data_IF_011365355602
#
_entry.id   IF_011365355602
#
_cell.length_a   1.000
_cell.length_b   1.000
_cell.length_c   1.000
_cell.angle_alpha   90.00
_cell.angle_beta   90.00
_cell.angle_gamma   90.00
#
_symmetry.space_group_name_H-M   'P 1'
#
loop_
_entity.id
_entity.type
_entity.pdbx_description
1 polymer ?
#
# COMPACT_ATOMS: atom_id res chain seq x y z
N UNK A 1 17.13 -34.10 10.02
CA UNK A 1 15.78 -34.44 10.74
C UNK A 1 15.52 -33.26 11.53
N UNK A 2 15.69 -32.57 12.10
CA UNK A 2 14.90 -31.45 12.78
C UNK A 2 14.51 -30.26 12.06
N UNK A 3 14.88 -30.66 10.35
CA UNK A 3 14.29 -29.55 9.43
C UNK A 3 12.71 -30.11 8.40
N UNK A 4 13.44 -31.40 8.42
CA UNK A 4 11.69 -32.33 7.88
C UNK A 4 10.73 -32.58 8.68
N UNK A 5 10.96 -32.24 10.42
CA UNK A 5 10.31 -32.67 11.39
C UNK A 5 9.61 -30.85 11.54
N UNK A 6 9.91 -30.00 11.32
CA UNK A 6 9.41 -28.75 11.16
C UNK A 6 8.31 -28.42 9.89
N UNK A 7 8.95 -28.96 9.24
CA UNK A 7 7.94 -29.32 7.68
C UNK A 7 6.49 -29.53 8.00
N UNK A 8 6.93 -30.75 8.92
CA UNK A 8 4.94 -31.15 8.74
C UNK A 8 4.16 -30.89 9.76
N UNK A 9 4.60 -29.72 10.59
CA UNK A 9 3.94 -28.68 11.50
C UNK A 9 3.08 -27.56 10.47
N UNK A 10 3.62 -27.27 9.51
CA UNK A 10 2.82 -26.34 8.49
C UNK A 10 1.81 -25.87 7.84
N UNK A 11 1.47 -28.05 7.77
CA UNK A 11 0.30 -27.66 6.41
C UNK A 11 -1.02 -27.46 6.80
N UNK A 12 -0.98 -26.86 8.48
CA UNK A 12 -2.61 -26.49 8.43
C UNK A 12 -2.68 -25.56 9.79
N UNK A 13 -1.99 -24.31 9.46
CA UNK A 13 -1.58 -22.99 10.03
C UNK A 13 -3.40 -22.22 10.42
N UNK A 14 -4.09 -22.16 11.85
CA UNK A 14 -4.86 -21.43 12.28
C UNK A 14 -4.86 -20.11 12.01
N UNK A 15 -6.24 -19.83 12.41
CA UNK A 15 -5.97 -18.23 11.65
C UNK A 15 -5.69 -17.34 12.86
N UNK A 16 -5.26 -17.94 14.51
CA UNK A 16 -4.64 -17.51 15.22
C UNK A 16 -2.84 -17.86 15.04
N UNK A 17 -2.69 -18.93 14.98
CA UNK A 17 -1.26 -19.16 14.48
C UNK A 17 -0.44 -17.77 13.43
N UNK A 18 -1.32 -17.81 12.49
CA UNK A 18 -1.00 -17.02 11.09
C UNK A 18 -0.63 -15.36 11.49
N UNK A 19 -1.98 -15.18 12.65
CA UNK A 19 -1.74 -13.91 13.01
C UNK A 19 0.01 -13.55 14.25
N UNK A 20 -0.01 -14.62 14.52
CA UNK A 20 0.65 -14.40 16.05
C UNK A 20 2.61 -14.48 14.92
N UNK A 21 2.40 -15.66 14.09
CA UNK A 21 3.57 -15.17 13.11
C UNK A 21 3.89 -14.51 12.30
N UNK A 22 3.15 -13.40 12.26
CA UNK A 22 3.13 -12.20 11.42
C UNK A 22 3.83 -11.37 12.27
N UNK A 23 4.03 -11.46 13.33
CA UNK A 23 4.55 -10.57 14.42
C UNK A 23 6.05 -11.13 14.75
N UNK A 24 5.88 -12.56 15.01
CA UNK A 24 7.07 -13.06 16.08
C UNK A 24 7.57 -14.11 14.94
N UNK A 25 7.56 -14.52 14.11
CA UNK A 25 8.32 -15.34 13.28
C UNK A 25 7.53 -15.22 11.70
N UNK A 26 7.89 -14.38 10.86
CA UNK A 26 7.13 -13.88 9.54
C UNK A 26 8.15 -14.72 8.64
N UNK A 27 9.19 -15.15 8.58
CA UNK A 27 9.65 -16.20 7.81
C UNK A 27 9.19 -17.77 7.59
N UNK A 28 7.96 -18.40 8.70
CA UNK A 28 7.61 -19.56 8.55
C UNK A 28 5.86 -19.31 7.98
N UNK A 29 5.61 -18.13 7.88
CA UNK A 29 3.86 -17.50 7.44
C UNK A 29 4.91 -17.57 6.17
N UNK A 30 5.56 -16.87 5.32
CA UNK A 30 6.36 -16.61 4.07
C UNK A 30 6.35 -17.97 3.41
N UNK A 31 7.00 -19.04 4.10
CA UNK A 31 7.36 -20.54 3.70
C UNK A 31 5.86 -20.99 3.69
N UNK A 32 4.83 -21.05 4.68
CA UNK A 32 3.69 -21.64 4.49
C UNK A 32 2.95 -21.15 3.33
N UNK A 33 3.05 -19.55 2.75
CA UNK A 33 2.51 -19.41 1.35
C UNK A 33 3.12 -19.55 0.38
N UNK A 34 4.18 -19.92 0.68
CA UNK A 34 5.36 -20.13 -0.92
C UNK A 34 4.39 -21.58 -1.41
N UNK A 35 4.41 -22.50 -0.83
CA UNK A 35 3.45 -23.63 -0.67
C UNK A 35 1.97 -23.63 -1.27
N UNK A 36 1.02 -23.10 -0.56
CA UNK A 36 -0.15 -22.34 -0.80
C UNK A 36 -0.19 -21.20 -0.83
N UNK A 37 0.07 -20.64 -1.50
CA UNK A 37 -0.39 -18.82 -2.27
C UNK A 37 -1.99 -18.93 -2.27
N UNK A 38 -2.00 -18.10 -1.92
CA UNK A 38 -3.35 -17.54 -1.55
C UNK A 38 -3.58 -16.01 -1.23
N UNK A 39 -3.67 -15.73 -2.59
CA UNK A 39 -3.94 -13.68 -2.29
C UNK A 39 -5.51 -13.29 -2.27
N UNK A 40 -6.37 -14.31 -2.14
CA UNK A 40 -7.61 -13.93 -2.47
C UNK A 40 -7.79 -13.10 -1.30
N UNK A 41 -7.57 -14.11 0.05
CA UNK A 41 -8.26 -13.15 1.37
C UNK A 41 -7.46 -12.03 1.62
N UNK A 42 -6.02 -11.73 1.38
CA UNK A 42 -4.95 -11.07 1.54
C UNK A 42 -5.63 -9.74 0.62
N UNK A 43 -5.69 -9.41 -0.38
CA UNK A 43 -6.53 -8.72 -1.54
C UNK A 43 -8.06 -8.30 -0.82
N UNK A 44 -8.41 -8.96 -0.31
CA UNK A 44 -9.80 -8.12 -0.07
C UNK A 44 -9.30 -7.86 1.33
N UNK A 45 -8.86 -8.18 1.95
CA UNK A 45 -8.29 -7.10 3.43
C UNK A 45 -7.41 -6.14 2.94
N UNK A 46 -6.95 -5.77 2.05
CA UNK A 46 -6.16 -4.70 1.71
C UNK A 46 -6.94 -3.54 0.39
N UNK A 47 -7.67 -4.37 -0.20
CA UNK A 47 -9.00 -3.39 -0.54
C UNK A 47 -9.78 -2.93 0.26
N UNK A 48 -10.32 -3.64 1.19
CA UNK A 48 -11.22 -2.83 2.10
C UNK A 48 -10.20 -1.82 2.82
N UNK A 49 -9.34 -2.16 3.35
CA UNK A 49 -8.50 -1.34 3.87
C UNK A 49 -8.33 0.21 3.06
N UNK A 50 -7.82 -0.21 2.14
CA UNK A 50 -7.71 1.14 1.33
C UNK A 50 -9.08 1.80 0.95
N UNK A 51 -10.18 1.25 1.02
CA UNK A 51 -11.94 2.25 0.50
C UNK A 51 -11.77 2.29 2.33
N UNK A 52 -12.26 1.85 3.11
CA UNK A 52 -12.56 2.72 4.30
C UNK A 52 -11.32 3.76 4.57
N UNK A 53 -9.97 3.72 4.47
CA UNK A 53 -9.54 4.60 4.88
C UNK A 53 -9.66 6.20 3.70
N UNK A 54 -9.55 6.02 2.53
CA UNK A 54 -10.31 6.60 1.25
C UNK A 54 -11.87 7.34 1.40
N UNK A 55 -12.56 6.68 1.96
CA UNK A 55 -13.71 7.03 2.37
C UNK A 55 -13.73 8.17 3.42
N UNK A 56 -13.41 7.48 4.75
CA UNK A 56 -12.74 8.96 6.03
C UNK A 56 -12.04 9.77 5.46
N UNK A 57 -10.74 9.37 5.06
CA UNK A 57 -10.82 10.67 4.55
C UNK A 57 -10.84 11.36 3.93
N UNK A 58 -12.01 11.48 2.47
CA UNK A 58 -13.26 12.51 1.92
C UNK A 58 -13.61 12.80 2.53
N UNK A 59 -13.83 12.15 3.81
CA UNK A 59 -15.10 12.74 4.29
C UNK A 59 -14.44 14.10 5.19
N UNK A 60 -13.48 13.71 5.89
CA UNK A 60 -12.95 14.78 6.77
C UNK A 60 -11.75 15.78 5.75
N UNK A 61 -11.43 15.98 4.57
CA UNK A 61 -10.94 16.31 3.68
C UNK A 61 -11.68 17.52 2.89
N UNK A 62 -12.99 17.08 2.51
CA UNK A 62 -13.82 17.51 1.37
C UNK A 62 -13.51 19.32 1.16
N UNK A 63 -14.59 19.80 2.37
CA UNK A 63 -14.44 21.39 2.41
C UNK A 63 -12.81 21.37 2.64
N UNK A 64 -11.75 21.37 3.41
CA UNK A 64 -10.66 21.94 3.17
C UNK A 64 -10.32 21.83 1.61
N UNK A 65 -10.33 20.73 1.45
CA UNK A 65 -10.11 21.14 -0.47
C UNK A 65 -10.72 22.13 -1.05
N UNK A 66 -12.05 22.14 -0.77
CA UNK A 66 -12.99 22.95 -1.79
C UNK A 66 -12.24 24.25 -1.50
N UNK A 67 -12.15 25.05 -0.01
CA UNK A 67 -11.59 26.63 0.10
C UNK A 67 -10.56 26.35 -0.42
N UNK A 68 -9.87 25.29 -0.33
CA UNK A 68 -8.18 25.46 -1.38
C UNK A 68 -8.21 26.17 -2.50
N UNK A 69 -9.06 25.24 -3.06
CA UNK A 69 -9.74 25.48 -4.29
C UNK A 69 -10.21 26.50 -4.77
N UNK A 70 -11.17 27.46 -3.86
CA UNK A 70 -11.47 28.70 -4.21
C UNK A 70 -10.69 29.69 -4.18
N UNK A 71 -9.24 29.48 -3.30
CA UNK A 71 -8.38 30.35 -3.11
C UNK A 71 -7.41 30.08 -4.44
N UNK A 72 -6.78 29.10 -4.78
CA UNK A 72 -5.88 28.58 -6.12
C UNK A 72 -7.09 29.14 -7.38
N UNK A 73 -8.23 29.41 -7.27
CA UNK A 73 -8.54 29.94 -8.50
C UNK A 73 -9.34 31.51 -8.56
N UNK A 74 -9.08 32.10 -7.59
CA UNK A 74 -9.41 33.69 -6.97
C UNK A 74 -9.14 34.12 -8.19
N UNK A 75 -9.95 34.86 -8.50
CA UNK A 75 -9.88 35.94 -10.04
C UNK A 75 -9.38 34.98 -11.37
N UNK A 76 -9.88 33.84 -11.41
CA UNK A 76 -9.77 32.75 -12.22
C UNK A 76 -11.65 32.76 -13.18
N UNK A 77 -11.73 32.14 -14.01
CA UNK A 77 -13.18 31.96 -14.92
C UNK A 77 -14.15 31.64 -13.68
N UNK A 78 -15.00 32.38 -14.00
CA UNK A 78 -15.96 31.81 -12.81
C UNK A 78 -16.42 29.75 -13.15
N UNK A 79 -16.63 29.83 -14.58
CA UNK A 79 -17.07 28.36 -15.29
C UNK A 79 -15.79 27.88 -14.64
N UNK A 80 -14.78 27.65 -14.45
CA UNK A 80 -13.63 26.97 -14.35
C UNK A 80 -14.02 26.93 -12.43
N UNK A 81 -14.09 27.97 -12.02
CA UNK A 81 -14.25 27.54 -10.66
C UNK A 81 -15.23 26.74 -10.08
N UNK A 82 -17.02 26.00 -10.66
CA UNK A 82 -17.89 25.81 -10.82
C UNK A 82 -17.78 24.47 -11.45
N UNK A 83 -16.99 24.23 -12.03
CA UNK A 83 -16.66 22.93 -12.88
C UNK A 83 -15.99 22.43 -12.10
N UNK A 84 -14.78 22.77 -11.42
CA UNK A 84 -13.92 22.25 -10.53
C UNK A 84 -14.66 21.97 -9.02
N UNK A 85 -15.56 22.52 -8.48
CA UNK A 85 -16.50 22.12 -7.18
C UNK A 85 -16.96 20.87 -7.68
N UNK A 86 -17.41 21.12 -9.02
CA UNK A 86 -18.82 20.04 -9.14
C UNK A 86 -17.66 18.54 -9.48
N UNK A 87 -16.66 19.02 -9.77
CA UNK A 87 -15.71 17.83 -10.03
C UNK A 87 -15.56 17.17 -8.34
N UNK A 88 -15.38 17.91 -7.53
CA UNK A 88 -14.74 17.60 -6.32
C UNK A 88 -16.11 16.60 -5.51
N UNK A 89 -17.52 17.49 -5.98
CA UNK A 89 -18.56 17.10 -5.56
C UNK A 89 -18.99 15.91 -5.87
N UNK A 90 -18.63 15.75 -7.55
CA UNK A 90 -18.93 14.01 -8.15
C UNK A 90 -18.08 13.15 -7.42
N UNK A 91 -16.59 13.39 -7.22
CA UNK A 91 -15.61 12.75 -6.55
C UNK A 91 -15.65 11.94 -5.04
N UNK A 92 -16.44 13.24 -4.55
CA UNK A 92 -16.50 12.94 -2.87
C UNK A 92 -17.79 12.16 -2.93
N UNK A 93 -18.46 11.73 -3.58
CA UNK A 93 -19.99 10.89 -3.49
C UNK A 93 -19.28 9.32 -3.56
N UNK A 94 -19.77 8.96 -2.26
CA UNK A 94 -19.47 7.56 -1.81
C UNK A 94 -19.96 6.27 -2.66
N UNK A 95 -20.13 6.42 -4.20
CA UNK A 95 -20.17 5.40 -4.54
C UNK A 95 -19.21 5.79 -5.57
N UNK A 96 -18.77 6.79 -6.69
CA UNK A 96 -17.61 7.10 -7.08
C UNK A 96 -16.12 7.36 -6.12
N UNK A 97 -16.35 7.74 -5.34
CA UNK A 97 -14.90 7.18 -4.51
C UNK A 97 -14.99 5.63 -4.11
N UNK A 98 -15.86 4.88 -3.91
CA UNK A 98 -15.97 3.53 -3.62
C UNK A 98 -15.01 2.72 -4.46
N UNK A 99 -16.12 3.11 -5.97
CA UNK A 99 -15.22 2.52 -7.13
C UNK A 99 -14.53 2.29 -7.54
N UNK A 100 -13.66 4.12 -7.49
CA UNK A 100 -12.75 4.81 -7.93
C UNK A 100 -11.22 3.99 -6.89
N UNK A 101 -11.49 4.07 -5.55
CA UNK A 101 -10.93 3.39 -4.64
C UNK A 101 -10.45 2.07 -5.09
N UNK A 102 -11.72 1.19 -5.13
CA UNK A 102 -11.51 -0.19 -5.80
C UNK A 102 -10.23 -0.49 -6.65
N UNK A 103 -10.84 0.18 -7.87
CA UNK A 103 -10.11 -0.12 -8.82
C UNK A 103 -8.69 0.81 -9.08
N UNK A 104 -8.66 1.79 -8.02
CA UNK A 104 -7.08 1.95 -7.38
C UNK A 104 -6.44 1.04 -6.93
N UNK A 105 -6.98 0.49 -6.37
CA UNK A 105 -6.02 -0.76 -5.32
C UNK A 105 -5.85 -2.18 -6.20
N UNK A 106 -6.81 -2.45 -7.24
CA UNK A 106 -6.76 -3.41 -7.73
C UNK A 106 -5.28 -2.94 -8.70
N UNK A 107 -5.73 -2.04 -9.42
CA UNK A 107 -4.58 -1.51 -10.35
C UNK A 107 -2.94 -1.60 -9.76
N UNK A 108 -3.33 -1.40 -8.19
CA UNK A 108 -1.87 -0.91 -7.47
C UNK A 108 -1.15 -2.19 -7.52
N UNK A 109 -1.92 -3.04 -6.95
CA UNK A 109 -1.70 -3.81 -6.37
C UNK A 109 -0.84 -4.95 -7.65
N UNK A 110 -2.11 -5.27 -8.90
CA UNK A 110 -1.75 -6.43 -9.66
C UNK A 110 -0.41 -6.11 -10.44
N UNK A 111 -0.47 -4.23 -10.79
CA UNK A 111 0.75 -3.74 -11.60
C UNK A 111 1.88 -3.18 -10.59
N UNK A 112 1.97 -3.28 -9.53
CA UNK A 112 3.25 -3.56 -8.61
C UNK A 112 3.97 -4.75 -8.60
N UNK A 113 2.49 -5.80 -8.08
CA UNK A 113 3.74 -7.17 -8.59
C UNK A 113 3.76 -7.69 -10.01
N UNK A 114 3.46 -7.06 -10.63
CA UNK A 114 3.87 -7.23 -12.02
C UNK A 114 5.39 -6.76 -12.54
N UNK A 115 5.65 -5.68 -11.22
CA UNK A 115 6.77 -4.75 -11.60
C UNK A 115 7.61 -6.09 -11.10
N UNK A 116 7.51 -6.01 -9.82
CA UNK A 116 8.29 -7.10 -8.44
C UNK A 116 8.49 -8.51 -9.56
N UNK A 117 7.41 -9.12 -10.01
CA UNK A 117 7.76 -10.50 -10.78
C UNK A 117 8.90 -10.36 -12.17
N UNK A 118 8.69 -8.86 -12.84
CA UNK A 118 9.69 -9.01 -13.64
C UNK A 118 11.66 -8.74 -13.03
N UNK A 119 11.46 -7.75 -12.30
CA UNK A 119 12.48 -7.49 -11.16
C UNK A 119 12.71 -9.03 -10.55
N UNK A 120 12.30 -10.33 -10.04
CA UNK A 120 12.53 -11.41 -10.01
C UNK A 120 12.79 -12.36 -11.24
N UNK A 121 12.36 -11.94 -12.30
CA UNK A 121 12.41 -13.18 -13.74
C UNK A 121 14.40 -12.93 -13.67
N UNK A 122 14.44 -11.62 -13.72
CA UNK A 122 15.80 -10.60 -14.00
C UNK A 122 17.01 -11.07 -13.30
N UNK A 123 16.34 -11.14 -12.17
CA UNK A 123 17.38 -11.93 -10.82
C UNK A 123 17.26 -13.39 -10.70
N UNK A 124 16.72 -13.75 -11.30
CA UNK A 124 16.29 -15.23 -11.39
C UNK A 124 15.93 -15.87 -10.26
N UNK A 125 14.66 -15.18 -9.01
CA UNK A 125 14.21 -16.10 -8.28
C UNK A 125 13.40 -16.90 -8.56
N UNK A 126 12.71 -18.16 -8.22
CA UNK A 126 11.92 -18.75 -8.31
C UNK A 126 10.52 -18.75 -7.91
N UNK A 127 10.34 -17.69 -7.92
CA UNK A 127 8.64 -17.23 -8.03
C UNK A 127 7.68 -17.30 -8.92
N UNK A 128 6.32 -18.03 -8.87
CA UNK A 128 5.51 -17.45 -10.11
C UNK A 128 4.65 -16.44 -9.54
N UNK A 129 4.17 -15.67 -10.35
CA UNK A 129 3.10 -14.47 -10.37
C UNK A 129 2.10 -14.17 -9.35
N UNK A 130 1.71 -15.35 -9.34
CA UNK A 130 1.12 -15.70 -8.02
C UNK A 130 1.53 -15.62 -6.50
N UNK A 131 2.55 -16.20 -6.34
CA UNK A 131 3.33 -16.18 -5.47
C UNK A 131 4.07 -14.82 -5.25
N UNK A 132 4.22 -14.26 -6.14
CA UNK A 132 4.92 -12.89 -5.81
C UNK A 132 3.67 -11.65 -5.42
N UNK A 133 2.39 -11.47 -6.11
CA UNK A 133 1.17 -11.10 -5.28
C UNK A 133 0.83 -11.18 -4.01
N UNK A 134 1.22 -12.58 -4.05
CA UNK A 134 0.79 -13.26 -2.18
C UNK A 134 1.80 -12.29 -1.67
N UNK A 135 3.17 -12.77 -1.76
CA UNK A 135 4.17 -12.10 -1.44
C UNK A 135 3.81 -10.52 -0.88
N UNK A 136 3.69 -9.61 -2.14
CA UNK A 136 3.30 -8.10 -1.89
C UNK A 136 2.48 -8.09 -1.15
N UNK A 137 1.16 -8.35 -1.02
CA UNK A 137 0.20 -8.23 -0.32
C UNK A 137 0.23 -8.50 1.07
N UNK A 138 0.96 -9.63 1.78
CA UNK A 138 1.43 -9.72 3.26
C UNK A 138 2.41 -9.00 3.43
N UNK A 139 3.26 -8.76 2.78
CA UNK A 139 4.18 -7.70 3.39
C UNK A 139 4.28 -6.73 3.09
N UNK A 140 2.50 -6.16 2.92
CA UNK A 140 2.17 -4.50 2.49
C UNK A 140 0.92 -4.82 3.75
N UNK A 141 0.72 -5.77 4.58
CA UNK A 141 -0.37 -6.06 5.64
C UNK A 141 -0.26 -4.67 6.50
N UNK A 142 1.19 -4.65 7.16
CA UNK A 142 1.82 -3.67 8.27
C UNK A 142 0.93 -2.12 7.48
N UNK A 143 0.83 -1.52 6.67
CA UNK A 143 0.77 -0.28 6.03
C UNK A 143 -1.68 0.08 6.50
N UNK A 144 -1.80 -1.71 6.66
CA UNK A 144 -3.28 -1.93 6.47
C UNK A 144 -3.41 -1.19 8.09
N UNK A 145 -2.30 -1.82 8.90
CA UNK A 145 -2.28 -1.46 10.39
C UNK A 145 -2.49 0.27 10.50
N UNK A 146 -1.71 0.60 9.65
CA UNK A 146 -1.28 2.00 9.69
C UNK A 146 -2.35 2.48 9.45
N UNK A 147 -3.29 2.30 8.09
CA UNK A 147 -4.07 3.38 7.89
C UNK A 147 -5.45 2.90 8.55
N UNK A 148 -5.65 2.02 9.68
CA UNK A 148 -6.38 1.59 10.56
C UNK A 148 -6.18 2.73 12.14
N UNK A 149 -4.92 2.96 12.18
CA UNK A 149 -4.79 3.86 13.55
C UNK A 149 -5.20 5.16 12.60
N UNK A 150 -4.72 5.68 11.23
CA UNK A 150 -4.97 6.79 10.85
C UNK A 150 -6.14 7.07 10.81
N UNK A 151 -7.25 6.28 10.45
CA UNK A 151 -9.00 6.62 10.29
C UNK A 151 -9.36 6.78 11.52
N UNK A 152 -8.71 6.10 13.14
CA UNK A 152 -9.31 5.82 14.18
C UNK A 152 -8.99 7.52 14.50
N UNK A 153 -7.62 8.05 14.34
CA UNK A 153 -7.30 9.70 14.60
C UNK A 153 -7.67 10.53 13.92
N UNK A 154 -8.50 10.19 12.76
CA UNK A 154 -9.10 11.12 11.96
C UNK A 154 -10.64 11.40 12.73
N UNK A 155 -11.42 9.95 12.89
CA UNK A 155 -12.44 10.00 13.62
C UNK A 155 -12.72 10.86 14.96
N UNK A 156 -11.69 10.75 15.90
CA UNK A 156 -11.49 11.37 16.67
C UNK A 156 -11.11 13.11 17.01
N UNK A 157 -10.19 13.26 16.24
CA UNK A 157 -9.34 14.88 15.65
C UNK A 157 -10.31 15.60 15.08
N UNK A 158 -11.23 14.88 13.70
CA UNK A 158 -11.91 15.23 13.32
C UNK A 158 -11.16 16.03 11.94
N UNK A 159 -10.03 15.76 11.78
CA UNK A 159 -9.01 16.06 10.85
C UNK A 159 -8.85 15.45 9.63
N UNK A 160 -8.35 15.56 8.48
CA UNK A 160 -7.93 14.54 7.57
C UNK A 160 -6.19 14.70 7.81
N UNK A 161 -5.62 13.10 8.09
CA UNK A 161 -4.02 13.20 7.90
C UNK A 161 -4.23 13.09 6.82
N UNK A 162 -2.32 13.92 6.76
CA UNK A 162 -2.24 14.10 5.20
C UNK A 162 -2.17 14.92 4.19
N UNK A 163 -3.86 15.55 4.60
CA UNK A 163 -3.90 17.16 3.96
C UNK A 163 -3.00 17.50 3.11
N UNK A 164 -1.94 18.30 4.08
CA UNK A 164 -1.05 19.01 3.53
C UNK A 164 -0.65 18.82 2.10
N UNK A 165 -0.35 17.22 1.99
CA UNK A 165 0.05 16.83 0.70
C UNK A 165 -0.64 16.96 -0.29
N UNK A 166 -1.56 16.71 -0.31
CA UNK A 166 -2.52 17.30 -0.87
C UNK A 166 -2.76 19.11 -1.27
N UNK A 167 -3.09 19.57 -0.10
CA UNK A 167 -3.07 21.03 -0.96
C UNK A 167 -1.85 21.87 -1.29
N UNK A 168 -0.36 21.14 -0.76
CA UNK A 168 0.85 21.90 -0.71
C UNK A 168 1.95 20.75 -1.54
N UNK A 169 0.99 20.62 -2.91
CA UNK A 169 2.46 19.35 -3.43
C UNK A 169 3.79 19.94 -3.61
N UNK A 170 4.44 18.62 -2.54
CA UNK A 170 5.44 19.21 -2.79
C UNK A 170 6.89 17.56 -2.83
N UNK A 171 7.90 17.07 -3.35
CA UNK A 171 8.39 16.03 -2.63
C UNK A 171 8.67 15.59 -1.28
N UNK A 172 8.97 16.81 -0.25
CA UNK A 172 8.96 16.66 1.23
C UNK A 172 7.57 16.38 1.88
N UNK A 173 6.48 17.08 1.15
CA UNK A 173 5.24 16.87 1.61
C UNK A 173 4.53 15.15 1.94
N UNK A 174 4.66 15.24 0.57
CA UNK A 174 4.53 13.59 -0.05
C UNK A 174 5.08 12.65 0.21
N UNK A 175 6.70 12.56 0.66
CA UNK A 175 7.62 11.92 1.43
C UNK A 175 6.61 11.37 2.50
N UNK A 176 6.58 12.68 3.51
CA UNK A 176 6.47 12.66 5.23
C UNK A 176 5.19 11.97 5.12
N UNK A 177 3.88 12.55 3.96
CA UNK A 177 2.80 11.63 4.03
C UNK A 177 2.51 9.87 3.45
N UNK A 178 3.74 9.73 2.73
CA UNK A 178 3.82 8.16 2.25
C UNK A 178 4.94 7.48 3.28
N UNK A 179 5.84 7.32 3.83
CA UNK A 179 6.58 6.77 4.68
C UNK A 179 6.30 7.03 6.28
N UNK A 180 5.89 6.36 6.21
CA UNK A 180 6.23 5.84 7.92
C UNK A 180 7.02 4.55 8.53
N UNK A 181 6.49 4.74 10.16
CA UNK A 181 6.69 3.19 10.63
C UNK A 181 6.76 1.84 10.01
N UNK A 182 5.23 2.04 9.50
CA UNK A 182 4.34 0.80 8.58
C UNK A 182 4.92 0.55 7.48
N UNK A 183 5.65 1.60 6.41
CA UNK A 183 6.28 1.69 5.38
C UNK A 183 7.38 0.75 5.34
N UNK A 184 8.45 1.61 6.46
CA UNK A 184 9.64 0.53 6.73
C UNK A 184 9.45 -0.71 7.34
N UNK A 185 8.47 -1.07 8.03
CA UNK A 185 7.47 -2.66 8.42
C UNK A 185 7.63 -3.47 6.91
N UNK A 186 6.93 -2.74 6.17
CA UNK A 186 6.64 -3.56 5.00
C UNK A 186 7.72 -3.74 4.23
N UNK A 187 8.73 -2.75 3.76
CA UNK A 187 9.87 -3.40 3.51
C UNK A 187 10.80 -4.32 4.09
N UNK A 188 10.91 -4.42 5.46
CA UNK A 188 11.39 -5.70 6.47
C UNK A 188 11.30 -6.83 6.02
N UNK A 189 9.25 -7.17 5.92
CA UNK A 189 8.60 -8.09 5.88
C UNK A 189 8.88 -8.37 3.95
N UNK A 190 9.07 -7.52 3.45
CA UNK A 190 9.31 -7.91 1.60
C UNK A 190 10.62 -8.39 1.55
N UNK A 191 11.73 -8.21 2.66
CA UNK A 191 13.10 -8.78 2.35
C UNK A 191 13.10 -10.04 2.85
N UNK A 192 12.34 -10.46 3.96
CA UNK A 192 11.86 -11.65 4.83
C UNK A 192 11.23 -12.28 3.49
N UNK A 193 10.09 -12.13 3.09
CA UNK A 193 9.25 -13.06 2.14
C UNK A 193 9.97 -13.13 0.49
N UNK A 194 11.11 -12.47 0.48
CA UNK A 194 12.03 -12.49 -0.85
C UNK A 194 12.75 -13.46 -0.30
N UNK A 195 13.71 -13.89 1.20
CA UNK A 195 14.30 -15.04 1.40
C UNK A 195 13.33 -16.32 1.44
N UNK A 196 12.58 -16.03 2.63
CA UNK A 196 11.75 -17.16 2.62
C UNK A 196 11.57 -17.46 1.51
N UNK A 197 10.43 -17.13 0.82
CA UNK A 197 9.53 -17.49 -0.18
C UNK A 197 10.45 -17.68 -1.25
N UNK A 198 11.52 -17.27 -1.97
CA UNK A 198 12.53 -16.98 -2.91
C UNK A 198 13.56 -18.58 -2.52
N UNK A 199 13.65 -18.61 -1.72
CA UNK A 199 14.93 -19.63 -1.29
C UNK A 199 15.52 -19.34 -1.89
N UNK A 200 16.42 -17.80 -1.29
CA UNK A 200 17.58 -17.04 -2.06
C UNK A 200 18.43 -16.94 -0.75
N UNK A 201 19.48 -16.69 -1.19
CA UNK A 201 20.68 -16.10 0.08
C UNK A 201 20.50 -14.79 0.76
N UNK A 202 20.74 -14.57 2.17
CA UNK A 202 19.98 -13.18 2.86
C UNK A 202 20.35 -12.23 1.72
N UNK A 203 22.26 -12.22 1.24
CA UNK A 203 22.75 -10.78 1.14
C UNK A 203 21.40 -10.68 -0.54
N UNK A 204 21.01 -11.70 -0.96
CA UNK A 204 20.37 -11.27 -2.40
C UNK A 204 18.95 -10.70 -2.25
N UNK A 205 18.14 -11.41 -1.09
CA UNK A 205 17.25 -10.70 -0.42
C UNK A 205 17.25 -9.12 -0.31
N UNK A 206 18.10 -8.88 0.59
CA UNK A 206 18.66 -7.54 1.11
C UNK A 206 18.16 -6.58 -0.15
N UNK A 207 19.43 -7.04 -1.47
CA UNK A 207 19.49 -6.24 -2.20
C UNK A 207 18.61 -6.15 -3.09
N UNK A 208 17.86 -7.29 -3.05
CA UNK A 208 16.23 -6.70 -4.14
C UNK A 208 15.35 -5.94 -3.31
N UNK A 209 15.29 -5.82 -1.92
CA UNK A 209 14.21 -4.91 -1.20
C UNK A 209 14.63 -3.72 -1.39
N UNK A 210 16.21 -3.72 -1.12
CA UNK A 210 16.22 -2.17 -1.26
C UNK A 210 16.20 -1.45 -2.96
N UNK A 211 16.13 -2.54 -3.66
CA UNK A 211 16.25 -1.63 -4.92
C UNK A 211 14.45 -1.83 -5.41
N UNK A 212 13.80 -2.40 -5.02
CA UNK A 212 12.13 -2.32 -4.42
C UNK A 212 11.92 -1.21 -3.98
N UNK A 213 12.45 -0.53 -3.06
CA UNK A 213 12.42 0.29 -2.14
C UNK A 213 12.67 1.25 -2.45
N UNK A 214 13.99 1.68 -3.50
CA UNK A 214 14.23 2.76 -4.23
C UNK A 214 12.92 3.24 -5.20
N UNK A 215 12.93 2.34 -5.81
CA UNK A 215 12.32 2.31 -6.97
C UNK A 215 10.37 2.38 -7.03
N UNK A 216 10.54 2.22 -5.39
CA UNK A 216 8.60 2.64 -5.11
C UNK A 216 9.25 4.32 -4.27
N UNK A 217 10.05 4.51 -3.81
CA UNK A 217 10.41 5.84 -3.64
C UNK A 217 10.37 6.98 -4.65
N UNK A 218 10.84 6.23 -5.74
CA UNK A 218 11.52 6.95 -6.96
C UNK A 218 9.82 7.40 -7.45
N UNK A 219 9.53 6.29 -7.86
CA UNK A 219 7.93 6.18 -8.49
C UNK A 219 6.71 7.24 -7.57
N UNK A 220 7.29 7.85 -6.14
CA UNK A 220 6.20 8.28 -5.33
C UNK A 220 6.88 9.99 -5.84
N UNK A 221 8.20 9.97 -5.51
CA UNK A 221 8.89 11.41 -6.17
C UNK A 221 8.29 11.78 -7.58
N UNK A 222 8.35 10.95 -8.49
CA UNK A 222 8.13 10.98 -9.79
C UNK A 222 6.32 11.68 -10.04
N UNK A 223 5.32 11.30 -9.42
CA UNK A 223 4.27 10.90 -8.91
C UNK A 223 4.16 12.69 -8.23
N UNK A 224 5.06 12.89 -7.71
CA UNK A 224 4.55 14.06 -6.34
C UNK A 224 5.25 14.91 -7.61
N UNK A 225 6.09 15.05 -8.36
CA UNK A 225 6.99 15.55 -9.40
C UNK A 225 6.03 16.77 -10.48
N UNK A 226 5.16 15.29 -10.68
CA UNK A 226 4.01 15.95 -11.94
C UNK A 226 2.51 16.28 -11.65
N UNK A 227 2.61 16.23 -10.09
CA UNK A 227 1.36 17.12 -9.16
C UNK A 227 2.21 18.60 -9.32
N UNK A 228 3.08 18.66 -9.00
CA UNK A 228 3.92 20.22 -9.00
C UNK A 228 3.71 21.08 -10.02
N UNK A 229 3.76 20.29 -10.99
CA UNK A 229 3.92 21.17 -11.93
C UNK A 229 2.57 21.34 -12.90
N UNK A 230 1.60 21.36 -12.29
CA UNK A 230 0.21 21.59 -12.61
C UNK A 230 -0.55 22.60 -11.61
#
# INVERSE_FOLDING_TARGET
MEQQENLKTNSNLTLQEKFKFFFTSPSRLFEYYREKPKYGILFLITALCGIFYKLVYSNFSKEIIKENMERQLEGADPQALELSKRIVDISSKPIINTFSSFIGVLISVFVSAFIIFIIFKISKVALNYKQTVTLSLMAGLPNCIGSIIKIIYMLISKKAIGINAALNPSIKNTLISTFDIFTIWQYILLGIGIYAMGKVSKKKAIILTIILAILSIGFTVLIASLTMNK
#
